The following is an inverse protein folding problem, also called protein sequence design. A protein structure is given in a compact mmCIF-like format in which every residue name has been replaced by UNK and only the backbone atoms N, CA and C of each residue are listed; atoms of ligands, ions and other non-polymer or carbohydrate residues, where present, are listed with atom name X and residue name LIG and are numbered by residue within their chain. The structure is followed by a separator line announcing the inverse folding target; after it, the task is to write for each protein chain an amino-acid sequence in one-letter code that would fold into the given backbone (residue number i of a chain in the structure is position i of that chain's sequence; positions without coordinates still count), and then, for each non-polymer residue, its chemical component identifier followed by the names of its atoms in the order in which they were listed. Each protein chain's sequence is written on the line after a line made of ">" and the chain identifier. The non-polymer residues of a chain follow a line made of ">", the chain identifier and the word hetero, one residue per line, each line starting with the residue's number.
data_IF_712345408673
#
_entry.id   IF_712345408673
#
_cell.length_a   1.000
_cell.length_b   1.000
_cell.length_c   1.000
_cell.angle_alpha   90.00
_cell.angle_beta   90.00
_cell.angle_gamma   90.00
#
_symmetry.space_group_name_H-M   'P 1'
#
loop_
_entity.id
_entity.type
_entity.pdbx_description
1 polymer ?
#
# COMPACT_ATOMS: atom_id res chain seq x y z
N UNK A 1 72.90 8.45 7.42
CA UNK A 1 72.11 8.26 8.70
C UNK A 1 71.38 9.52 8.46
N UNK A 2 70.25 9.47 8.96
CA UNK A 2 69.05 8.85 9.61
C UNK A 2 68.07 9.38 10.06
N UNK A 3 67.22 10.49 9.88
CA UNK A 3 65.90 11.07 10.62
C UNK A 3 64.97 11.58 9.72
N UNK A 4 64.92 11.21 8.76
CA UNK A 4 63.27 11.98 8.02
C UNK A 4 62.37 10.38 7.87
N UNK A 5 62.44 9.22 8.14
CA UNK A 5 61.66 8.03 8.67
C UNK A 5 61.02 8.34 9.95
N UNK A 6 61.93 8.80 10.74
CA UNK A 6 61.16 8.35 12.04
C UNK A 6 60.20 9.30 12.52
N UNK A 7 60.06 10.60 11.97
CA UNK A 7 58.63 11.38 12.22
C UNK A 7 57.71 10.91 11.62
N UNK A 8 57.77 10.04 10.18
CA UNK A 8 56.43 9.97 9.65
C UNK A 8 55.97 8.36 10.40
N UNK A 9 56.80 7.99 10.83
CA UNK A 9 56.71 6.81 11.63
C UNK A 9 55.51 6.79 13.25
N UNK A 10 56.23 7.69 13.48
CA UNK A 10 55.90 8.30 15.22
C UNK A 10 54.37 9.06 14.80
N UNK A 11 54.24 9.95 13.49
CA UNK A 11 52.87 10.52 13.41
C UNK A 11 51.90 9.18 12.86
N UNK A 12 52.03 8.27 12.42
CA UNK A 12 51.01 7.48 11.61
C UNK A 12 50.70 6.13 13.11
N UNK A 13 51.96 5.92 13.90
CA UNK A 13 51.95 5.03 15.26
C UNK A 13 50.63 5.82 16.39
N UNK A 14 50.88 7.52 16.61
CA UNK A 14 50.16 8.16 17.21
C UNK A 14 48.86 8.22 15.72
N UNK A 15 48.58 7.96 15.42
CA UNK A 15 46.86 7.72 14.72
C UNK A 15 46.51 6.64 14.53
N UNK A 16 47.37 5.36 14.86
CA UNK A 16 46.98 4.20 15.11
C UNK A 16 46.42 4.11 16.62
N UNK A 17 47.24 4.82 17.62
CA UNK A 17 46.80 4.74 18.88
C UNK A 17 45.60 5.78 19.09
N UNK A 18 45.37 6.75 18.19
CA UNK A 18 43.98 7.57 18.37
C UNK A 18 43.03 6.58 18.28
N UNK A 19 42.64 5.90 17.10
CA UNK A 19 41.96 4.99 16.54
C UNK A 19 41.33 3.95 17.37
N UNK A 20 42.37 3.18 18.40
CA UNK A 20 42.71 1.91 18.72
C UNK A 20 42.21 2.31 20.33
N UNK A 21 41.74 3.63 20.53
CA UNK A 21 41.34 4.23 21.75
C UNK A 21 39.90 5.01 21.91
N UNK A 22 39.83 4.97 20.26
CA UNK A 22 38.50 5.76 20.04
C UNK A 22 37.21 4.87 19.36
N UNK A 23 38.07 3.87 18.79
CA UNK A 23 36.59 2.96 17.87
C UNK A 23 35.71 1.90 19.38
N UNK A 24 37.01 1.31 20.57
CA UNK A 24 35.50 0.46 21.59
C UNK A 24 34.47 1.63 22.16
N UNK A 25 34.72 2.72 22.22
CA UNK A 25 33.64 3.72 22.73
C UNK A 25 32.48 3.91 21.76
N UNK A 26 32.84 3.72 20.66
CA UNK A 26 31.27 3.51 19.59
C UNK A 26 30.47 2.72 19.11
N UNK A 27 31.38 1.71 19.53
CA UNK A 27 30.46 0.76 19.55
C UNK A 27 29.37 -0.26 20.67
N UNK A 28 29.88 0.67 21.82
CA UNK A 28 29.34 0.20 23.13
C UNK A 28 28.06 1.39 23.12
N UNK A 29 28.24 2.50 22.50
CA UNK A 29 27.68 3.62 22.20
C UNK A 29 25.80 3.32 21.31
N UNK A 30 25.85 2.08 20.40
CA UNK A 30 25.27 1.75 19.91
C UNK A 30 24.48 0.76 19.64
N UNK A 31 24.66 0.31 21.20
CA UNK A 31 23.64 -0.97 21.52
C UNK A 31 22.70 -0.47 22.60
N UNK A 32 23.36 0.55 23.52
CA UNK A 32 22.59 1.11 24.70
C UNK A 32 21.40 1.71 23.88
N UNK A 33 21.65 2.57 22.83
CA UNK A 33 20.80 3.48 22.03
C UNK A 33 19.57 2.62 21.21
N UNK A 34 19.74 1.12 20.88
CA UNK A 34 18.88 0.76 20.15
C UNK A 34 18.24 0.18 20.90
N UNK A 35 18.52 -0.64 22.54
CA UNK A 35 17.93 -1.18 23.33
C UNK A 35 16.89 -0.20 24.03
N UNK A 36 17.52 1.19 24.40
CA UNK A 36 16.72 2.37 24.81
C UNK A 36 15.24 3.22 24.18
N UNK A 37 15.64 2.54 22.44
CA UNK A 37 14.09 3.45 21.55
C UNK A 37 13.28 2.40 21.28
N UNK A 38 13.67 0.95 21.31
CA UNK A 38 13.01 -0.23 21.61
C UNK A 38 11.79 -0.33 22.50
N UNK A 39 12.64 0.27 23.80
CA UNK A 39 11.78 0.21 25.21
C UNK A 39 11.07 1.30 25.40
N UNK A 40 11.54 2.49 25.50
CA UNK A 40 11.08 3.87 24.92
C UNK A 40 9.72 3.39 24.39
N UNK A 41 9.26 2.88 23.11
CA UNK A 41 8.24 2.39 22.09
C UNK A 41 7.06 1.63 22.74
N UNK A 42 8.01 0.96 23.61
CA UNK A 42 7.11 -0.28 23.99
C UNK A 42 6.32 -0.12 25.90
N UNK A 43 6.96 1.02 26.18
CA UNK A 43 6.58 1.63 26.83
C UNK A 43 5.66 2.89 26.37
N UNK A 44 5.71 3.42 25.31
CA UNK A 44 4.50 4.33 25.05
C UNK A 44 3.13 3.85 24.95
N UNK A 45 3.35 2.37 24.27
CA UNK A 45 2.09 1.23 24.17
C UNK A 45 1.83 1.33 25.01
N UNK A 46 2.27 0.58 26.78
CA UNK A 46 2.15 0.69 27.78
C UNK A 46 0.83 1.82 28.37
N UNK A 47 1.49 2.79 27.87
CA UNK A 47 0.63 3.95 28.78
C UNK A 47 -0.33 4.22 27.93
N UNK A 48 -0.51 4.10 26.51
CA UNK A 48 -2.21 4.10 25.91
C UNK A 48 -2.74 3.13 26.22
N UNK A 49 -2.05 1.56 26.06
CA UNK A 49 -3.05 0.96 26.97
C UNK A 49 -3.67 0.74 28.45
N UNK A 50 -2.81 0.95 29.42
CA UNK A 50 -3.71 1.82 30.97
C UNK A 50 -4.67 3.20 30.45
N UNK A 51 -4.38 4.09 29.47
CA UNK A 51 -4.94 5.12 29.06
C UNK A 51 -6.48 4.23 28.52
N UNK A 52 -6.45 3.51 28.00
CA UNK A 52 -7.50 2.65 27.35
C UNK A 52 -8.58 1.76 28.78
N UNK A 53 -7.37 1.30 29.56
CA UNK A 53 -8.71 0.15 31.10
C UNK A 53 -9.29 1.96 31.70
N UNK A 54 -8.56 3.00 32.09
CA UNK A 54 -8.95 4.16 32.46
C UNK A 54 -10.87 4.91 31.91
N UNK A 55 -10.32 4.45 30.48
CA UNK A 55 -11.22 5.28 29.34
C UNK A 55 -12.28 3.94 29.60
N UNK A 56 -12.18 2.91 29.19
CA UNK A 56 -13.64 1.34 29.55
C UNK A 56 -13.95 1.34 31.32
N UNK A 57 -13.38 1.98 32.26
CA UNK A 57 -13.96 1.21 33.46
C UNK A 57 -13.05 0.27 33.35
N UNK A 58 -12.69 -0.29 33.10
CA UNK A 58 -11.87 -1.30 33.56
C UNK A 58 -11.31 -1.72 35.41
N UNK A 59 -11.90 -2.05 35.84
CA UNK A 59 -11.15 -2.60 37.45
C UNK A 59 -10.42 -4.14 37.55
N UNK A 60 -9.59 -4.04 38.29
CA UNK A 60 -8.82 -5.35 38.20
C UNK A 60 -9.29 -5.95 39.08
N UNK A 61 -10.03 -7.23 38.18
CA UNK A 61 -11.09 -8.00 39.43
C UNK A 61 -12.22 -8.21 38.42
N UNK A 62 -12.69 -7.19 37.60
CA UNK A 62 -13.80 -7.54 36.39
C UNK A 62 -14.10 -8.47 35.26
N UNK A 63 -13.45 -9.43 35.57
CA UNK A 63 -13.32 -10.52 34.60
C UNK A 63 -14.98 -10.86 34.09
N UNK A 64 -15.46 -10.58 35.09
CA UNK A 64 -17.17 -11.27 34.76
C UNK A 64 -17.78 -11.29 33.91
N UNK A 65 -17.30 -11.68 32.64
CA UNK A 65 -18.18 -11.81 31.37
C UNK A 65 -17.81 -12.77 30.51
N UNK A 66 -18.45 -13.14 29.76
CA UNK A 66 -18.36 -14.03 28.48
C UNK A 66 -16.91 -14.34 27.93
N UNK A 67 -17.21 -15.29 26.42
CA UNK A 67 -15.58 -16.08 26.26
C UNK A 67 -15.25 -14.03 25.27
N UNK A 68 -15.69 -13.49 24.92
CA UNK A 68 -15.07 -11.64 24.65
C UNK A 68 -15.47 -10.96 25.77
N UNK A 69 -14.58 -11.08 26.52
CA UNK A 69 -14.38 -9.68 27.54
C UNK A 69 -12.94 -8.80 27.65
N UNK A 70 -13.25 -7.89 26.93
CA UNK A 70 -12.38 -6.76 26.57
C UNK A 70 -11.71 -6.39 27.45
N UNK A 71 -12.26 -6.24 29.06
CA UNK A 71 -11.10 -6.10 30.05
C UNK A 71 -10.04 -7.05 30.19
N UNK A 72 -10.67 -8.50 29.84
CA UNK A 72 -10.01 -9.84 29.95
C UNK A 72 -8.79 -9.39 28.92
N UNK A 73 -9.03 -9.23 27.60
CA UNK A 73 -8.13 -8.89 26.88
C UNK A 73 -7.01 -8.08 26.68
N UNK A 74 -7.99 -6.62 27.09
CA UNK A 74 -6.69 -5.70 27.91
C UNK A 74 -5.61 -5.74 29.23
N UNK A 75 -6.23 -7.21 29.57
CA UNK A 75 -4.98 -7.01 31.17
C UNK A 75 -4.47 -8.12 30.17
N UNK A 76 -4.35 -9.05 29.69
CA UNK A 76 -3.69 -10.40 29.05
C UNK A 76 -2.56 -9.64 27.96
N UNK A 77 -2.63 -8.34 27.30
CA UNK A 77 -2.40 -7.27 26.20
C UNK A 77 -0.98 -6.66 27.04
N UNK A 78 -1.66 -6.39 28.93
CA UNK A 78 -0.76 -5.37 29.55
C UNK A 78 0.09 -6.41 29.74
N UNK A 79 -0.07 -7.00 30.89
CA UNK A 79 0.98 -8.18 31.42
C UNK A 79 1.88 -8.65 30.25
N UNK A 80 1.71 -9.24 28.95
CA UNK A 80 2.38 -9.85 27.98
C UNK A 80 3.56 -8.06 27.54
N UNK A 81 2.97 -7.01 27.72
CA UNK A 81 4.20 -6.07 27.19
C UNK A 81 4.70 -5.99 28.53
N UNK A 82 4.59 -5.74 29.85
CA UNK A 82 5.43 -5.88 30.93
C UNK A 82 6.14 -7.02 31.20
N UNK A 83 5.87 -8.23 30.61
CA UNK A 83 6.96 -9.29 30.59
C UNK A 83 8.14 -8.89 29.43
N UNK A 84 7.70 -8.58 28.07
CA UNK A 84 8.95 -8.50 27.39
C UNK A 84 9.22 -7.00 27.99
N UNK A 85 8.89 -5.90 28.55
CA UNK A 85 9.77 -4.93 29.33
C UNK A 85 11.12 -5.19 30.04
N UNK A 86 10.33 -6.37 31.12
CA UNK A 86 11.29 -6.86 31.79
C UNK A 86 12.41 -7.86 31.28
N UNK A 87 12.10 -9.14 30.12
CA UNK A 87 13.07 -9.84 29.34
C UNK A 87 14.20 -8.83 28.75
N UNK A 88 13.34 -7.76 27.61
CA UNK A 88 14.58 -6.62 27.21
C UNK A 88 15.48 -5.79 28.00
N UNK A 89 15.09 -5.60 29.46
CA UNK A 89 15.61 -5.01 30.55
C UNK A 89 16.73 -6.14 30.90
N UNK A 90 16.51 -7.48 31.00
CA UNK A 90 17.35 -8.15 31.51
C UNK A 90 18.70 -8.48 30.00
N UNK A 91 17.66 -8.87 28.77
CA UNK A 91 19.00 -8.67 28.02
C UNK A 91 19.93 -7.38 27.74
N UNK A 92 19.38 -6.45 28.16
CA UNK A 92 20.34 -5.17 28.51
C UNK A 92 21.38 -5.21 29.10
N UNK A 93 21.59 -6.28 30.18
CA UNK A 93 22.13 -6.12 31.22
C UNK A 93 22.98 -7.42 30.58
N UNK A 94 23.26 -8.14 29.51
CA UNK A 94 23.80 -8.91 28.96
C UNK A 94 25.00 -8.27 27.73
N UNK A 95 24.33 -7.13 27.90
CA UNK A 95 25.47 -6.82 27.00
C UNK A 95 26.98 -6.26 27.22
N UNK A 96 27.72 -7.37 28.73
CA UNK A 96 28.68 -7.61 29.34
C UNK A 96 28.78 -9.16 29.12
N UNK A 97 30.23 -9.04 27.95
CA UNK A 97 30.79 -10.51 27.97
C UNK A 97 29.73 -11.11 26.95
N UNK A 98 30.54 -11.11 25.77
CA UNK A 98 30.86 -12.53 24.90
C UNK A 98 32.04 -12.97 24.41
N UNK A 99 32.75 -14.03 25.03
CA UNK A 99 33.93 -14.24 24.52
C UNK A 99 33.00 -14.79 23.19
N UNK A 100 33.95 -14.48 21.99
CA UNK A 100 33.87 -15.02 20.60
C UNK A 100 34.81 -16.30 20.70
N UNK A 101 33.72 -17.48 20.43
CA UNK A 101 34.15 -19.05 19.74
C UNK A 101 32.69 -19.24 19.57
N UNK A 102 32.26 -19.88 18.30
CA UNK A 102 31.38 -20.97 17.58
C UNK A 102 31.42 -22.49 18.00
N UNK A 103 30.79 -23.19 17.73
CA UNK A 103 30.86 -23.72 16.34
C UNK A 103 29.20 -24.25 15.77
N UNK A 104 30.00 -24.01 14.76
CA UNK A 104 28.68 -24.22 13.26
C UNK A 104 28.10 -25.27 13.10
N UNK A 105 26.28 -25.02 12.65
CA UNK A 105 25.77 -26.31 12.76
C UNK A 105 25.66 -26.40 11.62
N UNK A 106 25.97 -27.42 11.15
CA UNK A 106 25.16 -27.94 9.44
C UNK A 106 24.05 -27.74 9.10
N UNK A 107 23.29 -27.07 8.24
CA UNK A 107 22.15 -27.04 7.68
C UNK A 107 22.40 -28.24 6.81
N UNK A 108 21.72 -29.22 6.67
CA UNK A 108 21.03 -30.42 5.58
C UNK A 108 19.75 -29.78 4.89
N UNK A 109 20.43 -29.66 3.52
CA UNK A 109 19.27 -28.28 2.44
C UNK A 109 18.51 -30.18 2.08
N UNK A 110 17.24 -30.37 2.97
CA UNK A 110 16.00 -31.33 2.10
C UNK A 110 15.54 -30.93 0.48
N UNK A 111 15.23 -31.11 -0.33
CA UNK A 111 14.75 -31.21 -1.93
C UNK A 111 12.89 -31.27 -1.59
N UNK A 112 12.31 -29.87 -1.56
CA UNK A 112 10.77 -30.13 -1.60
C UNK A 112 10.67 -31.51 -2.63
N UNK A 113 9.68 -32.41 -2.27
CA UNK A 113 9.16 -33.27 -3.41
C UNK A 113 8.13 -32.48 -3.72
N UNK A 114 8.00 -32.36 -4.97
CA UNK A 114 7.10 -32.24 -6.39
C UNK A 114 5.81 -32.68 -6.20
N UNK A 115 4.70 -32.55 -5.00
CA UNK A 115 3.58 -32.76 -5.12
C UNK A 115 2.60 -32.41 -6.99
N UNK A 116 2.49 -34.03 -7.92
CA UNK A 116 1.42 -34.07 -8.49
C UNK A 116 0.20 -33.72 -8.57
N UNK A 117 -0.62 -32.79 -8.76
CA UNK A 117 -1.80 -32.39 -8.50
C UNK A 117 -2.32 -32.85 -9.72
N UNK A 118 -3.61 -33.27 -9.37
CA UNK A 118 -4.37 -34.26 -10.25
C UNK A 118 -5.76 -33.18 -10.87
N UNK A 119 -5.92 -32.59 -12.27
CA UNK A 119 -6.27 -31.97 -13.31
C UNK A 119 -7.96 -32.32 -12.57
N UNK A 120 -9.04 -31.52 -11.99
CA UNK A 120 -10.18 -31.38 -11.93
C UNK A 120 -10.76 -29.98 -12.60
N UNK A 121 -11.30 -30.84 -13.61
CA UNK A 121 -12.31 -29.53 -14.61
C UNK A 121 -13.54 -28.34 -13.54
N UNK A 122 -13.55 -28.65 -12.44
CA UNK A 122 -14.35 -27.81 -11.14
C UNK A 122 -13.52 -26.39 -11.39
N UNK A 123 -14.52 -24.85 -11.47
CA UNK A 123 -13.59 -23.98 -10.75
C UNK A 123 -13.47 -24.06 -9.50
N UNK A 124 -11.65 -24.18 -9.32
CA UNK A 124 -10.96 -24.14 -8.27
C UNK A 124 -11.31 -23.01 -7.14
N UNK A 125 -12.26 -23.11 -6.47
CA UNK A 125 -12.67 -22.06 -5.07
C UNK A 125 -11.57 -22.29 -3.76
N UNK A 126 -10.50 -21.47 -3.67
CA UNK A 126 -9.72 -21.32 -2.52
C UNK A 126 -10.38 -21.21 -1.41
N UNK A 127 -10.70 -21.94 -0.63
CA UNK A 127 -10.97 -22.01 0.28
C UNK A 127 -10.20 -20.89 1.73
N UNK A 128 -10.92 -19.66 2.09
CA UNK A 128 -10.13 -18.67 2.19
C UNK A 128 -9.36 -18.99 3.44
N UNK A 129 -7.61 -19.34 2.70
CA UNK A 129 -6.58 -19.01 3.43
C UNK A 129 -6.06 -17.50 4.44
N UNK A 130 -6.05 -17.44 5.77
CA UNK A 130 -5.84 -16.26 5.65
C UNK A 130 -4.29 -15.59 5.33
N UNK A 131 -4.37 -14.99 3.91
CA UNK A 131 -3.26 -14.17 3.48
C UNK A 131 -2.96 -14.98 2.08
N UNK A 132 -4.27 -15.22 1.67
CA UNK A 132 -3.91 -15.53 -0.33
C UNK A 132 -3.67 -14.02 -0.77
N UNK A 133 -2.98 -14.21 -1.39
CA UNK A 133 -3.11 -12.78 -2.88
C UNK A 133 -3.78 -13.35 -3.84
N UNK A 134 -4.24 -12.46 -4.39
CA UNK A 134 -5.05 -12.77 -5.83
C UNK A 134 -4.29 -11.85 -6.85
N UNK A 135 -3.94 -12.24 -8.02
CA UNK A 135 -3.82 -11.71 -9.32
C UNK A 135 -4.37 -11.77 -10.54
N UNK A 136 -4.55 -10.79 -10.98
CA UNK A 136 -5.13 -10.63 -12.54
C UNK A 136 -3.99 -10.87 -13.22
N UNK A 137 -4.03 -11.80 -14.27
CA UNK A 137 -3.19 -12.64 -15.04
C UNK A 137 -3.78 -11.94 -16.74
N UNK A 138 -3.08 -11.20 -17.28
CA UNK A 138 -3.79 -11.50 -18.58
C UNK A 138 -3.20 -12.10 -19.56
N UNK A 139 -4.11 -13.11 -20.50
CA UNK A 139 -3.94 -14.46 -20.89
C UNK A 139 -3.43 -14.46 -22.69
N UNK A 140 -3.25 -13.21 -22.71
CA UNK A 140 -2.49 -12.92 -24.30
C UNK A 140 -1.17 -12.93 -24.10
N UNK A 141 -0.30 -12.48 -23.32
CA UNK A 141 0.98 -12.28 -22.91
C UNK A 141 1.48 -12.88 -21.80
N UNK A 142 0.54 -12.72 -20.73
CA UNK A 142 0.72 -13.16 -18.99
C UNK A 142 1.30 -12.22 -18.53
N UNK A 143 0.79 -11.15 -18.55
CA UNK A 143 1.10 -9.97 -17.54
C UNK A 143 0.32 -9.92 -16.09
N UNK A 144 0.59 -9.85 -14.78
CA UNK A 144 0.30 -10.34 -13.82
C UNK A 144 0.34 -8.83 -13.13
N UNK A 145 -0.53 -8.72 -12.53
CA UNK A 145 -0.42 -7.59 -11.59
C UNK A 145 -1.69 -8.20 -10.40
N UNK A 146 -1.35 -7.06 -8.96
CA UNK A 146 -2.15 -7.28 -7.90
C UNK A 146 -3.59 -7.07 -7.97
N UNK A 147 -4.06 -7.87 -7.79
CA UNK A 147 -5.81 -7.66 -7.85
C UNK A 147 -6.37 -6.64 -6.90
N UNK A 148 -7.40 -5.95 -7.53
CA UNK A 148 -8.16 -4.92 -6.58
C UNK A 148 -8.61 -5.78 -5.38
N UNK A 149 -8.04 -4.87 -3.89
CA UNK A 149 -8.64 -5.90 -3.22
C UNK A 149 -8.18 -7.18 -2.56
N UNK A 150 -6.75 -7.12 -3.01
CA UNK A 150 -5.78 -8.73 -3.63
C UNK A 150 -6.04 -9.44 -1.71
N UNK A 151 -5.66 -8.61 -1.14
CA UNK A 151 -5.85 -9.15 0.55
C UNK A 151 -6.83 -9.55 1.01
N UNK A 152 -8.14 -9.23 0.67
CA UNK A 152 -9.39 -9.00 1.47
C UNK A 152 -10.73 -9.69 0.46
N UNK A 153 -9.80 -10.93 -0.08
CA UNK A 153 -11.00 -11.35 -1.46
C UNK A 153 -11.66 -11.89 -0.44
N UNK A 154 -13.19 -12.45 -0.85
CA UNK A 154 -13.87 -13.47 0.05
C UNK A 154 -14.24 -14.33 -1.62
N UNK A 155 -14.45 -15.41 -0.88
CA UNK A 155 -14.71 -16.73 -1.92
C UNK A 155 -16.02 -16.17 -2.87
N UNK A 156 -16.67 -15.13 -2.87
CA UNK A 156 -17.99 -14.98 -3.34
C UNK A 156 -17.64 -13.27 -4.25
N UNK A 157 -16.65 -12.96 -4.44
CA UNK A 157 -16.10 -12.08 -4.96
C UNK A 157 -15.15 -12.23 -6.07
N UNK A 158 -15.02 -13.24 -6.93
CA UNK A 158 -13.80 -14.05 -7.46
C UNK A 158 -14.75 -13.34 -8.89
N UNK A 159 -16.01 -13.31 -9.47
CA UNK A 159 -16.49 -12.65 -10.94
C UNK A 159 -16.33 -10.95 -10.53
N UNK A 160 -16.73 -10.42 -9.80
CA UNK A 160 -16.47 -8.87 -9.44
C UNK A 160 -15.08 -8.71 -9.53
N UNK A 161 -14.45 -9.39 -9.23
CA UNK A 161 -12.53 -9.03 -9.02
C UNK A 161 -12.55 -9.38 -10.57
N UNK A 162 -12.72 -10.39 -11.42
CA UNK A 162 -12.53 -10.39 -12.72
C UNK A 162 -12.57 -9.38 -13.62
N UNK A 163 -14.29 -8.92 -13.51
CA UNK A 163 -14.67 -7.92 -13.92
C UNK A 163 -13.80 -6.51 -13.88
N UNK A 164 -13.02 -6.53 -12.59
CA UNK A 164 -12.53 -5.27 -12.39
C UNK A 164 -11.08 -5.15 -13.16
N UNK A 165 -10.30 -6.44 -13.13
CA UNK A 165 -9.59 -7.05 -13.34
C UNK A 165 -9.56 -6.40 -15.03
N UNK A 166 -10.89 -6.98 -16.20
CA UNK A 166 -11.04 -6.88 -17.19
C UNK A 166 -11.24 -5.52 -17.59
N UNK A 167 -11.66 -4.30 -16.34
CA UNK A 167 -11.61 -2.88 -16.99
C UNK A 167 -10.42 -2.48 -16.72
N UNK A 168 -9.29 -2.70 -15.99
CA UNK A 168 -8.35 -2.27 -15.41
C UNK A 168 -7.15 -2.53 -16.98
N UNK A 169 -7.42 -3.53 -18.04
CA UNK A 169 -6.68 -3.65 -19.07
C UNK A 169 -8.09 -3.50 -20.09
N UNK A 170 -8.92 -3.03 -19.80
CA UNK A 170 -9.64 -1.85 -21.04
C UNK A 170 -10.59 -3.27 -22.29
N UNK A 171 -10.89 -4.26 -21.30
CA UNK A 171 -11.70 -5.54 -22.01
C UNK A 171 -11.16 -6.22 -22.92
N UNK A 172 -9.42 -6.50 -22.36
CA UNK A 172 -8.58 -8.05 -22.56
C UNK A 172 -8.98 -8.92 -21.82
N UNK A 173 -8.76 -10.17 -22.42
CA UNK A 173 -8.89 -11.31 -21.79
C UNK A 173 -8.11 -11.64 -20.58
N UNK A 174 -8.13 -11.49 -19.54
CA UNK A 174 -8.05 -11.85 -18.25
C UNK A 174 -8.30 -13.14 -17.18
N UNK A 175 -7.84 -13.66 -16.79
CA UNK A 175 -8.47 -14.56 -15.03
C UNK A 175 -7.52 -13.91 -14.18
N UNK A 176 -8.11 -14.67 -13.17
CA UNK A 176 -7.42 -14.41 -12.15
C UNK A 176 -6.77 -15.82 -11.27
N UNK A 177 -5.46 -15.34 -10.58
CA UNK A 177 -4.87 -16.18 -10.12
C UNK A 177 -5.34 -15.85 -8.77
N UNK A 178 -4.70 -17.18 -8.00
CA UNK A 178 -4.65 -17.11 -6.17
C UNK A 178 -3.96 -17.89 -6.04
N UNK A 179 -2.66 -16.96 -4.88
CA UNK A 179 -1.36 -17.65 -4.33
C UNK A 179 -1.75 -17.56 -2.65
N UNK A 180 -1.51 -18.67 -2.91
CA UNK A 180 -2.12 -19.41 -1.53
C UNK A 180 -1.08 -18.75 -0.13
N UNK A 181 0.20 -18.86 -0.56
CA UNK A 181 1.53 -18.79 0.56
C UNK A 181 1.65 -17.74 0.22
N UNK A 182 1.11 -16.45 1.01
CA UNK A 182 1.90 -14.82 0.33
C UNK A 182 3.46 -14.64 0.59
N UNK A 183 4.02 -15.94 0.95
CA UNK A 183 5.69 -15.92 1.03
C UNK A 183 5.95 -16.40 -0.01
N UNK A 184 4.91 -17.21 -0.56
CA UNK A 184 5.47 -17.89 -2.09
C UNK A 184 6.05 -17.34 -3.42
N UNK A 185 5.74 -17.62 -4.36
CA UNK A 185 6.25 -17.34 -6.06
C UNK A 185 5.14 -17.24 -6.55
N UNK A 186 5.34 -15.94 -7.85
CA UNK A 186 4.31 -15.98 -8.48
C UNK A 186 3.90 -17.25 -9.32
N UNK A 187 5.69 -18.34 -9.58
CA UNK A 187 5.14 -19.06 -10.21
C UNK A 187 3.84 -20.12 -9.65
N UNK A 188 3.73 -20.46 -8.47
CA UNK A 188 2.71 -21.37 -7.74
C UNK A 188 1.41 -20.48 -7.45
N UNK A 189 0.87 -19.44 -8.42
CA UNK A 189 -0.16 -19.14 -8.07
C UNK A 189 -1.34 -19.71 -8.86
N UNK A 190 -2.42 -20.19 -8.70
CA UNK A 190 -3.23 -21.10 -9.17
C UNK A 190 -4.95 -20.31 -10.00
N UNK A 191 -4.75 -20.52 -11.04
CA UNK A 191 -6.05 -19.98 -12.07
C UNK A 191 -7.59 -20.43 -11.28
N UNK A 192 -8.36 -19.36 -10.86
CA UNK A 192 -9.37 -20.11 -10.31
C UNK A 192 -10.57 -20.62 -11.51
N UNK A 193 -10.37 -20.21 -12.39
CA UNK A 193 -11.22 -20.48 -13.28
C UNK A 193 -10.63 -22.23 -13.69
N UNK A 194 -9.74 -22.54 -14.01
CA UNK A 194 -9.01 -23.69 -14.53
C UNK A 194 -8.32 -25.08 -13.63
N UNK A 195 -7.90 -24.34 -12.52
CA UNK A 195 -7.06 -24.91 -11.54
C UNK A 195 -5.90 -24.75 -11.66
N UNK A 196 -4.88 -24.56 -13.48
CA UNK A 196 -3.79 -24.72 -13.62
C UNK A 196 -2.87 -23.54 -12.87
N UNK A 197 -1.39 -24.10 -12.15
CA UNK A 197 -0.25 -23.21 -12.12
C UNK A 197 -0.15 -22.60 -13.16
N UNK A 198 -0.09 -20.71 -13.13
CA UNK A 198 0.58 -19.79 -13.29
C UNK A 198 1.86 -20.11 -14.53
N UNK A 199 2.31 -21.02 -14.07
CA UNK A 199 3.74 -21.66 -15.17
C UNK A 199 3.17 -22.48 -16.37
N UNK A 200 2.01 -23.38 -16.23
CA UNK A 200 1.44 -24.07 -17.00
C UNK A 200 1.22 -22.94 -18.74
N UNK A 201 0.74 -21.97 -17.97
CA UNK A 201 0.27 -20.67 -18.85
C UNK A 201 1.38 -20.77 -20.30
N UNK A 202 0.95 -20.80 -21.79
CA UNK A 202 2.04 -20.89 -22.87
C UNK A 202 2.50 -19.39 -22.75
N UNK A 203 1.34 -18.25 -21.89
CA UNK A 203 2.82 -17.14 -22.32
C UNK A 203 3.00 -16.34 -20.90
N UNK A 204 3.49 -17.40 -20.09
CA UNK A 204 3.88 -16.95 -18.83
C UNK A 204 5.04 -16.45 -18.72
N UNK A 205 4.98 -15.19 -18.09
CA UNK A 205 5.78 -13.85 -18.12
C UNK A 205 6.27 -13.35 -19.34
N UNK A 206 5.70 -13.25 -20.60
CA UNK A 206 6.27 -12.76 -21.79
C UNK A 206 5.85 -11.51 -21.71
N UNK A 207 5.33 -10.82 -21.13
CA UNK A 207 5.42 -9.62 -20.88
C UNK A 207 6.77 -8.85 -20.27
N UNK A 208 8.02 -9.81 -20.03
CA UNK A 208 9.48 -9.16 -19.21
C UNK A 208 9.75 -9.36 -20.30
N UNK A 209 9.75 -9.75 -21.76
CA UNK A 209 10.74 -10.21 -22.88
C UNK A 209 10.98 -8.66 -23.27
N UNK A 210 11.74 -8.50 -24.68
CA UNK A 210 12.18 -6.67 -24.68
C UNK A 210 11.07 -6.42 -26.17
N UNK A 211 9.31 -7.00 -26.08
CA UNK A 211 8.70 -6.83 -27.08
C UNK A 211 8.03 -5.27 -26.74
N UNK A 212 6.72 -5.08 -27.83
CA UNK A 212 6.30 -3.94 -27.64
C UNK A 212 5.19 -4.36 -26.41
N UNK A 213 5.23 -4.35 -25.32
CA UNK A 213 4.47 -4.83 -24.42
C UNK A 213 3.70 -3.58 -23.97
N UNK A 214 2.64 -3.55 -23.77
CA UNK A 214 1.50 -2.76 -23.11
C UNK A 214 1.30 -2.78 -21.49
N UNK A 215 1.26 -1.99 -20.47
CA UNK A 215 0.87 -2.66 -19.06
C UNK A 215 -0.77 -2.28 -19.13
N UNK A 216 -1.22 -2.62 -18.29
CA UNK A 216 -2.97 -2.31 -17.79
C UNK A 216 -2.78 -0.99 -17.31
N UNK A 217 -3.87 -0.20 -17.60
CA UNK A 217 -4.18 1.10 -16.83
C UNK A 217 -4.98 1.29 -15.84
N UNK A 218 -3.91 1.17 -14.72
CA UNK A 218 -4.24 1.70 -13.64
C UNK A 218 -4.92 2.35 -13.16
N UNK A 219 -4.16 3.51 -13.94
CA UNK A 219 -4.09 5.01 -13.37
C UNK A 219 -5.60 5.45 -13.53
N UNK A 220 -5.97 4.87 -14.77
CA UNK A 220 -7.31 4.85 -15.48
C UNK A 220 -9.12 4.72 -14.30
N UNK A 221 -8.10 3.15 -13.95
CA UNK A 221 -8.92 2.39 -13.30
C UNK A 221 -9.47 3.71 -11.77
N UNK A 222 -8.27 3.97 -11.25
CA UNK A 222 -8.17 4.84 -10.13
C UNK A 222 -8.90 6.12 -9.95
N UNK A 223 -8.79 6.58 -11.12
CA UNK A 223 -9.27 7.87 -11.32
C UNK A 223 -10.89 7.71 -11.92
N UNK A 224 -11.00 6.95 -12.30
CA UNK A 224 -12.80 6.13 -12.50
C UNK A 224 -13.25 6.04 -10.87
N UNK A 225 -12.39 5.24 -10.47
CA UNK A 225 -13.11 5.31 -8.76
C UNK A 225 -13.51 6.55 -7.83
N UNK A 226 -12.36 7.15 -8.44
CA UNK A 226 -12.43 8.65 -8.25
C UNK A 226 -13.03 9.62 -7.71
N UNK A 227 -13.98 9.55 -9.56
CA UNK A 227 -14.63 10.44 -10.23
C UNK A 227 -16.03 9.97 -9.34
N UNK A 228 -16.49 8.56 -9.36
CA UNK A 228 -17.24 7.87 -9.16
C UNK A 228 -17.82 7.91 -7.74
N UNK A 229 -16.61 8.60 -7.01
CA UNK A 229 -16.56 8.46 -5.35
C UNK A 229 -17.32 9.89 -5.51
N UNK A 230 -16.51 10.75 -6.00
CA UNK A 230 -16.82 12.57 -6.11
C UNK A 230 -18.18 12.55 -6.56
N UNK A 231 -18.84 11.50 -7.35
CA UNK A 231 -20.38 12.04 -7.91
C UNK A 231 -20.92 11.33 -7.12
N UNK A 232 -20.89 10.21 -6.25
CA UNK A 232 -21.45 10.00 -5.00
C UNK A 232 -21.81 11.09 -3.94
N UNK A 233 -20.08 11.73 -3.86
CA UNK A 233 -20.31 12.81 -2.26
C UNK A 233 -20.89 13.81 -2.55
N UNK A 234 -21.74 14.02 -4.19
CA UNK A 234 -22.48 15.37 -4.46
C UNK A 234 -23.53 14.90 -4.36
N UNK A 235 -24.23 13.75 -5.04
CA UNK A 235 -25.34 13.05 -5.33
C UNK A 235 -25.89 12.90 -2.82
N UNK A 236 -25.01 12.79 -1.94
CA UNK A 236 -25.57 12.46 -0.61
C UNK A 236 -25.38 14.22 -0.30
N UNK A 237 -24.55 15.12 -0.69
CA UNK A 237 -24.61 16.27 -0.14
C UNK A 237 -25.89 17.12 -0.31
N UNK A 238 -26.34 16.64 -1.85
CA UNK A 238 -27.84 17.77 -1.53
C UNK A 238 -28.90 16.58 -1.42
N UNK A 239 -28.78 15.45 -0.72
CA UNK A 239 -30.09 14.64 -0.42
C UNK A 239 -31.05 15.47 0.89
N UNK A 240 -30.43 16.38 1.46
CA UNK A 240 -31.10 17.07 2.44
C UNK A 240 -31.30 18.66 1.83
N UNK A 241 -30.87 19.29 0.79
CA UNK A 241 -31.20 20.46 0.12
C UNK A 241 -32.71 20.18 -0.56
N UNK A 242 -33.32 20.54 0.05
CA UNK A 242 -35.24 20.62 -0.47
C UNK A 242 -34.51 22.26 -1.30
N UNK A 243 -34.65 21.78 -2.60
CA UNK A 243 -34.39 23.13 -3.91
C UNK A 243 -36.22 23.39 -3.97
N UNK A 244 -36.19 24.75 -3.85
CA UNK A 244 -37.59 25.25 -3.51
C UNK A 244 -38.06 25.19 -4.99
N UNK A 245 -39.29 24.23 -5.32
CA UNK A 245 -39.69 24.03 -6.34
C UNK A 245 -40.31 25.51 -6.77
N UNK A 246 -40.23 26.37 -7.69
CA UNK A 246 -40.79 27.49 -8.05
C UNK A 246 -41.97 27.33 -8.20
N UNK A 247 -43.22 27.51 -7.35
CA UNK A 247 -44.96 27.40 -7.51
C UNK A 247 -45.38 28.18 -8.63
N UNK A 248 -44.46 29.25 -8.98
CA UNK A 248 -45.23 29.99 -10.32
C UNK A 248 -44.09 29.52 -11.52
N UNK A 249 -44.99 28.94 -12.95
CA UNK A 249 -44.49 28.92 -14.07
C UNK A 249 -43.80 30.60 -14.20
N UNK A 250 -42.65 30.78 -14.60
CA UNK A 250 -42.14 32.27 -15.45
C UNK A 250 -43.22 32.73 -16.30
N UNK A 251 -43.45 33.79 -15.65
CA UNK A 251 -44.78 34.58 -16.73
C UNK A 251 -43.87 34.81 -17.95
N UNK A 252 -44.06 34.26 -19.20
CA UNK A 252 -43.63 34.49 -20.22
C UNK A 252 -44.05 35.85 -20.95
N UNK A 253 -43.47 36.92 -20.74
CA UNK A 253 -43.51 38.43 -21.03
C UNK A 253 -43.66 37.88 -22.45
N UNK A 254 -44.90 38.30 -23.18
CA UNK A 254 -45.55 38.06 -24.40
C UNK A 254 -45.18 39.84 -25.18
N UNK A 255 -44.66 40.50 -23.98
CA UNK A 255 -44.32 41.83 -24.72
C UNK A 255 -43.13 42.11 -25.27
N UNK A 256 -41.75 41.03 -25.19
CA UNK A 256 -40.86 40.98 -26.36
C UNK A 256 -41.03 39.70 -27.06
N UNK A 257 -41.43 40.09 -28.14
CA UNK A 257 -41.73 39.25 -29.99
C UNK A 257 -40.70 38.38 -29.62
N UNK A 258 -40.57 37.09 -29.64
CA UNK A 258 -39.56 36.01 -29.16
C UNK A 258 -39.29 35.89 -31.15
N UNK A 259 -37.74 37.26 -30.71
CA UNK A 259 -37.30 36.95 -32.00
C UNK A 259 -36.29 36.04 -32.02
N UNK A 260 -37.05 34.71 -33.22
CA UNK A 260 -36.22 33.85 -33.54
C UNK A 260 -34.85 34.10 -33.93
N UNK A 261 -34.01 34.91 -33.53
CA UNK A 261 -32.52 35.43 -33.87
C UNK A 261 -32.03 35.75 -32.34
N UNK A 262 -31.65 34.99 -31.89
CA UNK A 262 -31.11 34.54 -30.58
C UNK A 262 -29.80 33.34 -30.91
N UNK A 263 -29.39 33.58 -31.90
CA UNK A 263 -28.03 33.07 -32.51
C UNK A 263 -27.61 34.62 -33.29
N UNK A 264 -27.63 35.25 -32.04
CA UNK A 264 -26.43 36.31 -32.55
C UNK A 264 -24.92 35.70 -31.86
N UNK A 265 -23.56 35.48 -33.21
CA UNK A 265 -22.33 35.31 -32.47
C UNK A 265 -22.36 36.15 -31.18
N UNK A 266 -21.53 35.62 -30.42
CA UNK A 266 -20.92 37.08 -29.47
C UNK A 266 -20.56 37.87 -29.65
N UNK A 267 -20.59 38.51 -29.90
CA UNK A 267 -19.54 39.72 -30.56
C UNK A 267 -18.74 40.26 -29.19
N UNK A 268 -17.69 40.39 -29.36
CA UNK A 268 -16.52 40.59 -28.68
C UNK A 268 -16.91 41.68 -27.85
N UNK A 269 -17.42 41.01 -26.94
CA UNK A 269 -17.74 42.12 -25.46
C UNK A 269 -16.45 42.39 -24.39
N UNK A 270 -15.52 43.27 -24.29
CA UNK A 270 -14.56 43.65 -23.38
C UNK A 270 -15.11 43.52 -21.86
N UNK A 271 -15.20 41.91 -21.49
CA UNK A 271 -15.66 41.95 -19.89
C UNK A 271 -14.18 42.28 -19.11
N UNK A 272 -14.46 43.05 -18.57
CA UNK A 272 -13.05 42.85 -17.73
C UNK A 272 -13.08 42.18 -16.25
N UNK A 273 -12.26 41.12 -16.48
CA UNK A 273 -12.05 39.82 -15.72
C UNK A 273 -11.30 40.14 -14.42
N UNK A 274 -11.98 40.87 -13.48
CA UNK A 274 -11.35 41.10 -12.28
C UNK A 274 -11.66 39.70 -10.75
N UNK A 275 -10.69 39.11 -11.39
CA UNK A 275 -10.11 37.97 -10.50
C UNK A 275 -9.17 37.76 -10.37
N UNK A 276 -8.33 37.35 -9.61
CA UNK A 276 -6.66 37.06 -8.62
C UNK A 276 -6.02 36.46 -10.00
N UNK A 277 -5.41 36.32 -11.16
CA UNK A 277 -4.67 35.91 -11.83
C UNK A 277 -4.05 34.76 -12.07
N UNK A 278 -4.54 33.26 -11.97
CA UNK A 278 -3.62 32.44 -11.65
C UNK A 278 -3.92 31.27 -12.89
N UNK A 279 -4.32 31.40 -14.34
CA UNK A 279 -3.68 30.41 -15.07
C UNK A 279 -3.13 31.39 -16.16
N UNK A 280 -2.00 30.43 -16.23
CA UNK A 280 -1.06 30.50 -17.06
C UNK A 280 -1.40 29.55 -18.55
N UNK A 281 -1.36 30.56 -19.50
CA UNK A 281 -1.87 30.11 -20.87
C UNK A 281 -0.33 30.51 -21.42
N UNK A 282 0.07 29.29 -21.89
CA UNK A 282 1.36 29.26 -22.28
C UNK A 282 0.93 28.67 -24.17
N UNK A 283 1.42 29.86 -25.21
CA UNK A 283 2.58 29.69 -26.31
C UNK A 283 1.07 29.32 -27.71
N UNK A 284 1.45 30.03 -28.37
CA UNK A 284 1.27 29.29 -29.89
C UNK A 284 -0.20 29.79 -30.31
N UNK A 285 -0.64 30.41 -31.42
CA UNK A 285 -0.03 31.01 -32.65
C UNK A 285 -0.37 31.05 -33.76
N UNK A 286 -0.54 32.41 -34.03
CA UNK A 286 -0.79 32.70 -35.99
C UNK A 286 -1.79 32.08 -36.63
N UNK A 287 -2.53 33.18 -36.99
CA UNK A 287 -2.47 33.50 -38.49
C UNK A 287 -3.38 35.05 -39.03
N UNK A 288 -2.58 35.63 -39.10
CA UNK A 288 -3.16 37.27 -39.75
C UNK A 288 -3.98 36.55 -41.33
N UNK A 289 -5.39 37.35 -41.09
CA UNK A 289 -5.98 37.35 -42.62
C UNK A 289 -6.15 38.43 -43.27
N UNK A 290 -5.47 38.84 -43.97
CA UNK A 290 -5.21 40.58 -45.23
C UNK A 290 -6.93 39.72 -45.42
N UNK A 291 -7.66 41.23 -45.67
CA UNK A 291 -8.23 41.85 -46.58
C UNK A 291 -7.52 43.44 -47.40
N UNK A 292 -8.26 42.98 -48.73
CA UNK A 292 -7.35 44.00 -49.62
C UNK A 292 -6.36 43.39 -50.21
#
# INVERSE_FOLDING_TARGET
>A
MGFKGVVVAKSFALLLLIGLLCFPQLAAASCTRAAGAADMMTQRQLSALRALERSRGCKGGDERGGFFNPCRDLSQKIAEIQRQLSSSSLSSRSCVEQPAASPAAKVKLDRPKVASVATNDKPWVPNGIKGALTYCVRLSDGYLFPAPHSQFQKSDSVTETVAQCRFICQGENVDLYVLNDPNGETADMVSVSNGKPYVELSTAYNYQGSGDFRRCNWAGYVDKISELRASSKGGRAFKNVVVPMPDARPTRNDDVAASAASFAPITDRSVRVVGPAFIFDDGAGNMKLSAH
#
